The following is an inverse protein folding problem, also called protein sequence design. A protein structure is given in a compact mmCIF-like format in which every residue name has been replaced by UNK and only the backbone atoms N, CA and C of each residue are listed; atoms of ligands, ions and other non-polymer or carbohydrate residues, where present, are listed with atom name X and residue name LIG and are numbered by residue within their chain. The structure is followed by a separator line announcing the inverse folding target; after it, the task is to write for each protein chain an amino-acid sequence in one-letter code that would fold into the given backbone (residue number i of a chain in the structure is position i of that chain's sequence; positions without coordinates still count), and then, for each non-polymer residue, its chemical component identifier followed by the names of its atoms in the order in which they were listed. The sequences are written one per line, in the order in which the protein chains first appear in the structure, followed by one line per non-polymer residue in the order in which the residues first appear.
data_IF_268444046531
#
_entry.id   IF_268444046531
#
_cell.length_a   1.000
_cell.length_b   1.000
_cell.length_c   1.000
_cell.angle_alpha   90.00
_cell.angle_beta   90.00
_cell.angle_gamma   90.00
#
_symmetry.space_group_name_H-M   'P 1'
#
loop_
_entity.id
_entity.type
_entity.pdbx_description
1 polymer ?
#
# COMPACT_ATOMS: atom_id res chain seq x y z
N UNK A 1 -22.49 -13.07 -6.54
CA UNK A 1 -21.02 -12.22 -7.58
C UNK A 1 -20.02 -11.64 -6.71
N UNK A 2 -18.66 -12.56 -6.32
CA UNK A 2 -17.64 -12.29 -5.63
C UNK A 2 -16.95 -11.70 -6.41
N UNK A 3 -16.81 -10.41 -6.67
CA UNK A 3 -15.54 -9.71 -7.43
C UNK A 3 -14.22 -9.82 -6.14
N UNK A 4 -14.04 -10.76 -6.32
CA UNK A 4 -12.18 -11.46 -6.12
C UNK A 4 -11.61 -10.15 -6.68
N UNK A 5 -11.99 -9.27 -6.19
CA UNK A 5 -11.23 -7.71 -6.96
C UNK A 5 -9.40 -8.08 -6.65
N UNK A 6 -8.81 -8.75 -7.33
CA UNK A 6 -7.29 -8.67 -7.74
C UNK A 6 -6.17 -8.15 -6.42
N UNK A 7 -5.99 -9.28 -5.56
CA UNK A 7 -5.79 -9.17 -4.32
C UNK A 7 -3.81 -9.39 -4.94
N UNK A 8 -3.51 -8.28 -3.78
CA UNK A 8 -1.37 -7.87 -4.08
C UNK A 8 -1.72 -9.21 -2.82
N UNK A 9 -1.14 -10.08 -3.20
CA UNK A 9 -0.11 -10.90 -2.19
C UNK A 9 0.78 -10.58 -1.48
N UNK A 10 1.06 -10.71 -0.61
CA UNK A 10 2.28 -10.30 0.20
C UNK A 10 3.27 -10.81 -1.13
N UNK A 11 4.25 -9.92 -1.13
CA UNK A 11 5.58 -10.37 -2.26
C UNK A 11 5.43 -9.48 -3.45
N UNK A 12 4.07 -9.34 -3.66
CA UNK A 12 3.90 -8.96 -5.08
C UNK A 12 4.15 -7.24 -5.13
N UNK A 13 5.20 -7.26 -6.36
CA UNK A 13 5.79 -5.68 -7.40
C UNK A 13 4.45 -5.04 -7.38
N UNK A 14 4.58 -3.27 -6.82
CA UNK A 14 3.38 -3.40 -7.15
C UNK A 14 3.70 -1.39 -7.44
N UNK A 15 3.35 -0.84 -8.08
CA UNK A 15 3.49 0.70 -8.43
C UNK A 15 2.06 1.35 -7.74
N UNK A 16 2.35 2.46 -7.93
CA UNK A 16 1.16 3.80 -7.52
C UNK A 16 0.91 4.27 -8.24
N UNK A 17 -0.29 4.26 -8.47
CA UNK A 17 -0.99 5.06 -9.94
C UNK A 17 -2.17 6.11 -9.58
N UNK A 18 -2.60 6.37 -8.66
CA UNK A 18 -3.14 7.48 -8.29
C UNK A 18 -2.44 8.16 -7.55
N UNK A 19 -2.77 9.62 -7.24
CA UNK A 19 -1.78 10.71 -6.40
C UNK A 19 -2.56 10.56 -4.91
N UNK A 20 -1.15 10.20 -4.01
CA UNK A 20 -1.42 10.03 -2.71
C UNK A 20 -0.70 10.82 -2.14
N UNK A 21 -0.55 12.08 -1.38
CA UNK A 21 -0.01 12.66 -0.46
C UNK A 21 0.13 11.97 1.33
N UNK A 22 1.78 11.97 1.36
CA UNK A 22 1.60 11.44 2.69
C UNK A 22 2.99 12.28 3.18
N UNK A 23 2.62 12.40 4.62
CA UNK A 23 3.91 13.27 5.45
C UNK A 23 4.80 12.63 6.18
N UNK A 24 4.77 11.30 6.35
CA UNK A 24 5.63 10.59 7.46
C UNK A 24 6.89 9.86 6.35
N UNK A 25 6.83 10.42 5.38
CA UNK A 25 8.32 10.07 4.11
C UNK A 25 9.44 10.07 4.99
N UNK A 26 10.22 9.49 5.27
CA UNK A 26 11.64 9.91 6.03
C UNK A 26 12.50 11.27 5.32
N UNK A 27 12.46 11.15 4.71
CA UNK A 27 13.28 12.78 3.96
C UNK A 27 12.49 13.57 4.35
N UNK A 28 10.97 13.36 3.85
CA UNK A 28 10.53 14.85 3.69
C UNK A 28 9.13 14.81 4.90
N UNK A 29 9.87 14.57 6.08
CA UNK A 29 9.12 14.29 7.40
C UNK A 29 7.82 15.90 7.45
N UNK A 30 6.69 15.79 7.90
CA UNK A 30 5.61 16.68 7.98
C UNK A 30 5.38 17.39 6.79
N UNK A 31 6.06 17.58 5.99
CA UNK A 31 5.87 17.55 4.40
C UNK A 31 4.91 17.07 3.32
N UNK A 32 4.10 17.61 2.39
CA UNK A 32 3.53 16.85 1.86
C UNK A 32 4.62 16.28 0.53
N UNK A 33 4.47 15.18 0.76
CA UNK A 33 4.61 14.11 -0.71
C UNK A 33 3.89 13.19 -1.33
N UNK A 34 3.87 12.84 -2.91
CA UNK A 34 3.53 13.08 -3.49
C UNK A 34 4.08 11.39 -3.67
N UNK A 35 3.52 10.25 -3.72
CA UNK A 35 4.15 8.94 -4.27
C UNK A 35 3.59 8.47 -5.09
N UNK A 36 2.96 8.96 -5.95
CA UNK A 36 2.38 8.71 -7.20
C UNK A 36 3.72 8.41 -8.30
N UNK A 37 4.01 7.20 -8.80
CA UNK A 37 4.69 6.52 -9.74
C UNK A 37 5.55 5.68 -8.85
N UNK A 38 5.73 5.66 -7.27
CA UNK A 38 6.93 5.08 -6.81
C UNK A 38 6.18 3.70 -6.85
N UNK A 39 7.48 2.64 -6.69
CA UNK A 39 7.09 1.40 -7.01
C UNK A 39 7.81 0.55 -5.36
N UNK A 40 7.05 -0.35 -5.10
CA UNK A 40 7.35 -1.14 -3.92
C UNK A 40 6.92 -2.57 -3.82
N UNK A 41 7.22 -3.40 -2.74
CA UNK A 41 6.62 -4.70 -2.28
C UNK A 41 5.31 -4.52 -1.27
N UNK A 42 4.10 -5.59 -1.65
CA UNK A 42 3.68 -5.61 -0.43
C UNK A 42 4.20 -6.07 0.69
N UNK A 43 3.84 -5.64 2.09
CA UNK A 43 4.90 -6.53 3.11
C UNK A 43 3.74 -7.44 3.68
N UNK A 44 2.56 -6.55 3.71
CA UNK A 44 0.99 -7.02 4.46
C UNK A 44 -0.17 -6.65 3.89
N UNK A 45 -0.95 -7.42 3.71
CA UNK A 45 -2.44 -7.08 3.64
C UNK A 45 -3.26 -7.63 5.05
N UNK A 46 -3.88 -5.93 5.44
CA UNK A 46 -4.25 -5.45 7.08
C UNK A 46 -5.75 -6.34 7.33
N UNK A 47 -6.23 -7.61 6.76
CA UNK A 47 -7.28 -7.93 6.99
C UNK A 47 -7.98 -8.39 8.20
N UNK A 48 -6.94 -8.89 9.01
CA UNK A 48 -7.13 -9.65 10.47
C UNK A 48 -6.05 -9.29 11.18
N UNK A 49 -6.39 -9.17 12.52
CA UNK A 49 -5.31 -8.92 13.77
C UNK A 49 -5.32 -9.93 14.88
N UNK A 50 -4.74 -11.03 14.99
CA UNK A 50 -4.92 -12.38 16.04
C UNK A 50 -5.93 -13.06 15.99
N UNK A 51 -6.71 -13.39 14.26
CA UNK A 51 -7.39 -13.92 14.38
C UNK A 51 -8.79 -13.36 14.55
N UNK A 52 -8.90 -11.80 14.74
CA UNK A 52 -9.85 -11.02 14.36
C UNK A 52 -10.21 -10.41 13.39
N UNK A 53 -11.15 -9.97 12.43
CA UNK A 53 -11.12 -9.52 11.56
C UNK A 53 -11.22 -8.27 11.54
N UNK A 54 -10.38 -7.11 11.03
CA UNK A 54 -10.24 -5.56 10.86
C UNK A 54 -10.87 -4.79 9.52
N UNK A 55 -11.10 -3.34 10.13
CA UNK A 55 -12.08 -3.15 9.12
C UNK A 55 -11.14 -1.89 8.37
N UNK A 56 -9.90 -2.33 7.92
CA UNK A 56 -8.77 -1.20 7.86
C UNK A 56 -8.85 -1.01 6.10
N UNK A 57 -9.62 0.68 5.89
CA UNK A 57 -9.84 1.00 4.86
C UNK A 57 -8.81 1.18 3.77
N UNK A 58 -7.16 1.03 3.88
CA UNK A 58 -5.99 1.25 3.11
C UNK A 58 -5.23 0.00 3.79
N UNK A 59 -5.88 -1.10 3.47
CA UNK A 59 -5.42 -2.62 4.42
C UNK A 59 -3.93 -3.17 2.89
N UNK A 60 -3.44 -2.89 2.54
CA UNK A 60 -2.62 -2.70 1.74
C UNK A 60 -1.33 -2.32 2.04
N UNK A 61 -0.08 -2.97 2.67
CA UNK A 61 1.15 -2.46 3.32
C UNK A 61 1.85 -2.67 2.59
N UNK A 62 2.78 -1.11 1.62
CA UNK A 62 3.56 -1.48 0.48
C UNK A 62 5.07 -0.91 1.31
N UNK A 63 5.98 -1.55 1.18
CA UNK A 63 7.85 -1.09 1.37
C UNK A 63 8.10 -0.59 0.33
N UNK A 64 8.42 0.97 0.19
CA UNK A 64 9.41 1.53 -0.89
C UNK A 64 10.86 1.04 -0.41
N UNK A 65 11.06 1.85 0.68
CA UNK A 65 12.40 1.34 0.93
C UNK A 65 12.66 1.45 2.29
N UNK A 66 13.51 0.80 3.43
CA UNK A 66 14.25 0.48 4.18
C UNK A 66 13.47 1.14 4.98
N UNK A 67 13.07 2.54 5.27
CA UNK A 67 12.39 3.08 6.32
C UNK A 67 10.99 3.74 5.69
N UNK A 68 10.26 3.36 4.56
CA UNK A 68 9.05 4.22 4.06
C UNK A 68 8.38 3.51 3.95
N UNK A 69 7.17 3.03 4.68
CA UNK A 69 6.20 2.09 4.09
C UNK A 69 4.88 3.52 4.20
N UNK A 70 3.71 2.60 3.51
CA UNK A 70 2.30 3.42 2.84
C UNK A 70 1.29 2.42 3.04
N UNK A 71 0.23 2.44 3.60
CA UNK A 71 -0.87 2.15 3.44
C UNK A 71 -1.56 2.10 2.32
N UNK A 72 -2.52 1.71 1.44
CA UNK A 72 -2.79 1.72 0.04
C UNK A 72 -4.23 0.79 0.24
N UNK A 73 -5.21 1.71 -0.85
CA UNK A 73 -6.18 0.41 -1.32
C UNK A 73 -6.32 -0.13 -2.48
N UNK A 74 -6.49 -1.45 -2.93
CA UNK A 74 -6.60 -1.61 -3.85
C UNK A 74 -6.53 -0.79 -4.99
N UNK A 75 -7.57 0.25 -5.38
CA UNK A 75 -7.59 1.01 -6.67
C UNK A 75 -6.30 2.28 -6.90
N UNK A 76 -5.73 1.98 -5.95
CA UNK A 76 -4.31 2.90 -5.70
C UNK A 76 -3.35 2.41 -6.28
N UNK A 77 -3.36 1.14 -6.42
CA UNK A 77 -2.14 0.23 -7.24
C UNK A 77 -2.49 -0.64 -8.10
N UNK A 78 -0.76 -0.82 -8.94
CA UNK A 78 -1.32 -2.00 -10.00
C UNK A 78 -0.13 -2.74 -9.85
N UNK A 79 -0.03 -3.94 -10.51
CA UNK A 79 0.96 -5.05 -10.49
C UNK A 79 2.03 -4.74 -11.50
N UNK A 80 2.93 -5.03 -10.93
CA UNK A 80 4.47 -4.69 -11.95
C UNK A 80 4.77 -6.37 -12.73
N UNK A 81 5.17 -6.80 -13.67
CA UNK A 81 5.43 -7.70 -13.58
C UNK A 81 6.63 -8.38 -13.27
#
# INVERSE_FOLDING_TARGET
MSDDAEAFPVGTRVRVKKSVVVYHHPEHRNQPFDVLGLEGTVEAVVQEWEGRPVSANLPYQVKFYPKFKGHFQASELETLP
#
